data_IF_516107217380
#
_entry.id   IF_516107217380
#
_cell.length_a   1.000
_cell.length_b   1.000
_cell.length_c   1.000
_cell.angle_alpha   90.00
_cell.angle_beta   90.00
_cell.angle_gamma   90.00
#
_symmetry.space_group_name_H-M   'P 1'
#
loop_
_entity.id
_entity.type
_entity.pdbx_description
1 polymer ?
#
# COMPACT_ATOMS: atom_id res chain seq x y z
N UNK A 1 -11.62 11.14 -2.34
CA UNK A 1 -9.73 11.03 -1.27
C UNK A 1 -10.18 12.07 -0.60
N UNK A 2 -10.05 12.39 0.90
CA UNK A 2 -9.88 13.45 1.63
C UNK A 2 -8.75 14.30 1.14
N UNK A 3 -8.79 15.61 0.88
CA UNK A 3 -7.33 16.77 1.16
C UNK A 3 -6.66 16.02 2.02
N UNK A 4 -5.16 16.29 1.62
CA UNK A 4 -4.09 15.88 2.51
C UNK A 4 -4.02 17.42 3.71
N UNK A 5 -4.14 18.46 3.39
CA UNK A 5 -4.33 19.38 4.43
C UNK A 5 -5.01 19.69 5.59
N UNK A 6 -5.92 18.07 5.26
CA UNK A 6 -6.80 17.92 6.64
C UNK A 6 -6.42 16.81 7.21
N UNK A 7 -5.22 16.23 7.40
CA UNK A 7 -4.86 14.88 7.93
C UNK A 7 -3.79 14.91 8.85
N UNK A 8 -3.69 14.94 9.77
CA UNK A 8 -2.13 14.81 10.66
C UNK A 8 -1.53 13.19 10.45
N UNK A 9 -1.90 12.77 9.13
CA UNK A 9 -0.65 12.05 8.48
C UNK A 9 0.77 12.03 8.02
N UNK A 10 0.80 13.46 7.83
CA UNK A 10 2.35 14.36 8.09
C UNK A 10 2.89 14.63 8.93
N UNK A 11 2.50 14.63 10.50
CA UNK A 11 2.71 14.95 11.20
C UNK A 11 3.52 13.88 11.73
N UNK A 12 4.64 14.57 12.77
CA UNK A 12 5.63 13.89 13.39
C UNK A 12 5.78 12.71 13.83
N UNK A 13 6.42 11.41 12.94
CA UNK A 13 6.19 10.40 14.13
C UNK A 13 7.31 9.48 14.78
N UNK A 14 6.35 10.02 15.85
CA UNK A 14 7.61 9.43 17.33
C UNK A 14 7.39 7.59 16.97
N UNK A 15 8.72 7.54 17.09
CA UNK A 15 9.46 5.83 17.24
C UNK A 15 9.91 5.57 15.50
N UNK A 16 9.65 6.30 15.01
CA UNK A 16 9.96 5.88 13.44
C UNK A 16 11.78 4.82 13.63
N UNK A 17 12.12 5.52 14.80
CA UNK A 17 13.50 5.41 13.98
C UNK A 17 13.59 3.59 14.57
N UNK A 18 12.87 2.97 15.19
CA UNK A 18 12.31 1.75 16.09
C UNK A 18 11.82 1.18 14.85
N UNK A 19 11.83 1.41 14.09
CA UNK A 19 11.35 0.46 12.40
C UNK A 19 12.77 0.48 11.78
N UNK A 20 13.81 0.22 11.93
CA UNK A 20 15.09 0.56 11.33
C UNK A 20 14.95 -1.05 11.17
N UNK A 21 14.90 -1.93 10.16
CA UNK A 21 15.45 -3.18 9.14
C UNK A 21 14.09 -3.86 9.62
N UNK A 22 12.86 -3.02 9.68
CA UNK A 22 11.72 -3.87 9.22
C UNK A 22 11.46 -4.35 8.42
N UNK A 23 10.56 -5.27 7.74
CA UNK A 23 10.34 -5.57 6.31
C UNK A 23 8.92 -5.36 6.29
N UNK A 24 9.04 -4.79 4.99
CA UNK A 24 7.55 -4.47 4.33
C UNK A 24 7.62 -4.93 2.71
N UNK A 25 6.50 -5.71 2.55
CA UNK A 25 6.77 -6.28 1.29
C UNK A 25 5.34 -5.50 0.46
N UNK A 26 5.68 -4.89 -0.76
CA UNK A 26 4.85 -4.38 -1.93
C UNK A 26 4.18 -5.49 -2.83
N UNK A 27 3.27 -5.30 -2.81
CA UNK A 27 2.71 -6.26 -4.06
C UNK A 27 2.13 -4.97 -5.32
N UNK A 28 2.53 -4.75 -6.67
CA UNK A 28 2.05 -3.80 -7.84
C UNK A 28 1.74 -4.86 -8.48
N UNK A 29 0.83 -4.06 -9.85
CA UNK A 29 0.28 -4.44 -10.85
C UNK A 29 0.99 -3.85 -11.69
N UNK A 30 1.35 -4.84 -12.72
CA UNK A 30 1.89 -4.53 -14.38
C UNK A 30 0.39 -3.62 -14.53
N UNK A 31 -0.52 -3.35 -14.85
CA UNK A 31 -1.79 -2.20 -15.40
C UNK A 31 -1.76 -1.29 -14.86
N UNK A 32 -1.14 -0.04 -15.61
CA UNK A 32 -0.84 1.20 -15.89
C UNK A 32 0.41 1.53 -14.76
N UNK A 33 1.22 0.76 -15.45
CA UNK A 33 2.77 0.97 -14.69
C UNK A 33 3.30 2.12 -14.38
N UNK A 34 3.22 3.18 -15.46
CA UNK A 34 3.72 4.78 -14.91
C UNK A 34 3.31 5.15 -13.72
N UNK A 35 1.54 5.30 -13.66
CA UNK A 35 1.34 5.09 -12.48
C UNK A 35 1.52 5.17 -11.03
N UNK A 36 1.75 3.16 -11.11
CA UNK A 36 1.52 2.68 -10.21
C UNK A 36 3.42 2.56 -9.76
N UNK A 37 4.23 2.29 -10.96
CA UNK A 37 5.66 2.81 -10.65
C UNK A 37 5.93 3.86 -9.94
N UNK A 38 5.45 5.11 -10.16
CA UNK A 38 5.57 6.22 -9.55
C UNK A 38 5.03 6.26 -8.19
N UNK A 39 3.98 5.85 -7.61
CA UNK A 39 3.40 5.35 -6.22
C UNK A 39 4.59 4.42 -5.55
N UNK A 40 4.89 3.34 -6.70
CA UNK A 40 6.41 2.58 -5.64
C UNK A 40 7.00 3.59 -5.31
N UNK A 41 7.61 4.12 -6.07
CA UNK A 41 9.40 4.86 -6.08
C UNK A 41 9.26 6.00 -5.35
N UNK A 42 8.12 6.89 -4.81
CA UNK A 42 7.90 7.79 -3.69
C UNK A 42 7.83 6.65 -2.22
N UNK A 43 6.86 5.94 -1.96
CA UNK A 43 6.88 4.65 -1.08
C UNK A 43 8.15 4.22 -0.92
N UNK A 44 8.67 3.69 -1.90
CA UNK A 44 10.26 3.45 -1.40
C UNK A 44 11.08 4.17 -0.74
N UNK A 45 10.94 5.73 -1.84
CA UNK A 45 11.97 7.02 -1.27
C UNK A 45 11.91 6.88 0.35
N UNK A 46 10.50 6.98 0.69
CA UNK A 46 10.40 7.49 2.33
C UNK A 46 10.80 6.14 3.30
N UNK A 47 10.01 4.61 2.79
CA UNK A 47 10.61 4.04 3.63
C UNK A 47 12.30 3.50 3.58
N UNK A 48 13.11 3.55 2.69
CA UNK A 48 14.35 3.78 2.70
C UNK A 48 15.11 4.68 3.70
N UNK A 49 14.48 6.00 3.30
CA UNK A 49 15.02 7.11 4.17
C UNK A 49 14.99 7.15 5.53
N UNK A 50 13.91 5.74 6.39
CA UNK A 50 14.14 5.73 7.65
C UNK A 50 14.54 3.72 7.65
N UNK A 51 15.77 2.98 7.28
CA UNK A 51 16.27 2.32 6.99
C UNK A 51 15.34 0.77 6.72
N UNK A 52 14.13 1.11 6.83
CA UNK A 52 13.16 0.18 6.32
C UNK A 52 13.16 -0.85 5.10
N UNK A 53 12.96 -2.18 5.51
CA UNK A 53 13.78 -3.20 4.45
C UNK A 53 12.59 -3.08 3.22
N UNK A 54 12.27 -3.21 2.10
CA UNK A 54 11.35 -3.59 1.12
C UNK A 54 11.89 -4.73 0.39
N UNK A 55 10.74 -5.36 -0.38
CA UNK A 55 10.63 -6.52 -1.22
C UNK A 55 9.23 -6.05 -2.03
N UNK A 56 9.40 -6.42 -3.47
CA UNK A 56 8.38 -5.73 -4.40
C UNK A 56 8.07 -7.39 -5.05
N UNK A 57 7.02 -7.49 -5.48
CA UNK A 57 5.96 -8.57 -5.82
C UNK A 57 5.68 -8.00 -7.14
N UNK A 58 5.41 -8.35 -8.40
CA UNK A 58 4.58 -8.15 -9.15
C UNK A 58 3.30 -8.78 -9.48
N UNK A 59 2.40 -8.61 -10.00
CA UNK A 59 1.37 -9.53 -10.10
C UNK A 59 0.33 -8.69 -11.73
N UNK A 60 -0.20 -9.57 -12.24
CA UNK A 60 -0.98 -8.54 -13.45
C UNK A 60 -1.81 -7.88 -13.46
N UNK A 61 -2.74 -7.92 -12.25
CA UNK A 61 -3.90 -6.84 -12.09
C UNK A 61 -4.29 -6.72 -10.12
N UNK A 62 -5.19 -5.97 -10.57
CA UNK A 62 -5.52 -5.30 -8.89
C UNK A 62 -6.11 -6.50 -7.97
N UNK A 63 -7.11 -7.49 -9.29
CA UNK A 63 -7.62 -8.58 -8.00
C UNK A 63 -6.95 -10.06 -7.89
N UNK A 64 -5.26 -10.28 -8.15
CA UNK A 64 -4.36 -11.03 -7.77
C UNK A 64 -3.42 -10.21 -6.70
N UNK A 65 -3.78 -9.20 -6.68
CA UNK A 65 -2.76 -8.84 -5.20
C UNK A 65 -3.46 -9.24 -3.86
N UNK A 66 -4.98 -9.81 -3.77
CA UNK A 66 -5.15 -10.43 -2.78
C UNK A 66 -4.69 -12.06 -2.21
N UNK A 67 -4.62 -12.36 -3.82
CA UNK A 67 -3.98 -13.99 -3.82
C UNK A 67 -2.48 -13.78 -3.61
N UNK A 68 -1.45 -12.98 -3.40
CA UNK A 68 -0.29 -12.94 -3.93
C UNK A 68 0.29 -12.55 -2.25
N UNK A 69 -0.37 -11.39 -1.45
CA UNK A 69 -0.30 -11.26 0.08
C UNK A 69 -0.85 -12.42 0.51
N UNK A 70 -1.80 -13.41 0.37
CA UNK A 70 -2.26 -14.25 1.07
C UNK A 70 -1.32 -15.71 1.26
N UNK A 71 -0.63 -15.64 -0.63
CA UNK A 71 0.24 -16.84 -0.58
C UNK A 71 1.77 -16.68 0.12
N UNK A 72 2.04 -15.14 -0.20
CA UNK A 72 3.44 -14.82 0.46
C UNK A 72 3.44 -15.07 1.89
N UNK A 73 2.35 -14.59 2.85
CA UNK A 73 2.25 -14.94 3.71
C UNK A 73 2.27 -16.29 4.17
N UNK A 74 1.12 -17.32 3.79
CA UNK A 74 1.70 -18.58 3.85
C UNK A 74 2.81 -19.38 3.85
N UNK A 75 3.45 -18.81 2.92
CA UNK A 75 4.89 -19.41 2.42
C UNK A 75 6.28 -19.27 2.96
N UNK A 76 6.16 -17.78 2.91
CA UNK A 76 7.13 -17.20 3.75
C UNK A 76 7.88 -17.59 4.97
N UNK A 77 9.49 -18.05 5.00
CA UNK A 77 10.21 -18.57 6.33
C UNK A 77 9.33 -17.37 7.28
N UNK A 78 10.11 -17.60 8.36
CA UNK A 78 9.86 -16.68 9.81
C UNK A 78 10.81 -15.90 9.67
N UNK A 79 11.84 -15.54 9.04
CA UNK A 79 12.94 -14.67 8.74
C UNK A 79 12.69 -13.13 7.69
N UNK A 80 11.36 -14.03 7.02
CA UNK A 80 11.14 -13.06 5.70
C UNK A 80 9.98 -12.87 6.01
N UNK A 81 9.09 -12.73 6.81
CA UNK A 81 7.48 -12.65 7.28
C UNK A 81 7.81 -11.27 7.18
N UNK A 82 6.93 -10.36 6.73
CA UNK A 82 7.11 -8.51 7.00
C UNK A 82 6.03 -8.50 7.64
N UNK A 83 5.94 -7.19 8.35
CA UNK A 83 5.08 -6.35 9.65
C UNK A 83 4.64 -4.99 8.67
N UNK A 84 4.13 -5.17 7.20
CA UNK A 84 3.10 -5.03 6.61
C UNK A 84 2.92 -5.11 5.16
N UNK A 85 1.94 -5.10 4.53
CA UNK A 85 1.92 -5.40 2.86
C UNK A 85 1.25 -3.77 2.77
N UNK A 86 1.98 -4.07 1.45
CA UNK A 86 1.06 -2.25 0.75
C UNK A 86 0.65 -3.25 -0.67
N UNK A 87 -0.48 -3.01 -0.98
CA UNK A 87 -0.83 -3.38 -2.34
C UNK A 87 -1.31 -1.70 -3.19
N UNK A 88 -0.34 -1.91 -4.12
CA UNK A 88 -0.40 -1.07 -5.36
C UNK A 88 -1.04 -1.32 -6.51
N UNK A 89 -1.98 -0.52 -7.01
CA UNK A 89 -2.30 -0.71 -8.10
C UNK A 89 -3.29 0.59 -8.90
N UNK A 90 -3.64 0.89 -10.27
CA UNK A 90 -4.67 1.71 -10.77
C UNK A 90 -5.78 1.12 -11.36
N UNK A 91 -7.00 1.32 -10.56
CA UNK A 91 -8.00 1.07 -11.96
C UNK A 91 -8.90 2.46 -12.42
N UNK A 92 -8.37 2.12 -13.63
CA UNK A 92 -9.18 3.46 -14.43
C UNK A 92 -10.33 2.81 -15.11
N UNK A 93 -11.73 3.73 -14.72
CA UNK A 93 -13.10 3.49 -15.71
C UNK A 93 -12.81 3.67 -17.17
N UNK A 94 -13.61 2.31 -17.53
CA UNK A 94 -13.73 1.58 -18.66
C UNK A 94 -15.23 2.22 -18.97
N UNK A 95 -15.48 1.29 -19.99
CA UNK A 95 -16.58 1.73 -20.91
C UNK A 95 -18.02 0.75 -20.01
N UNK A 96 -17.60 0.13 -19.36
CA UNK A 96 -18.46 -0.97 -19.04
C UNK A 96 -18.19 -1.38 -17.45
N UNK A 97 -18.97 -2.11 -16.71
CA UNK A 97 -19.11 -2.29 -15.52
C UNK A 97 -18.20 -2.91 -14.60
N UNK A 98 -17.38 -3.45 -15.31
CA UNK A 98 -15.91 -4.23 -15.29
C UNK A 98 -15.13 -3.69 -13.91
N UNK A 99 -14.80 -2.20 -13.94
CA UNK A 99 -14.41 -1.41 -12.82
C UNK A 99 -14.88 -1.56 -11.45
N UNK A 100 -16.71 -1.35 -11.20
CA UNK A 100 -17.21 -1.65 -10.28
C UNK A 100 -16.80 -3.31 -9.36
N UNK A 101 -16.54 -4.25 -10.45
CA UNK A 101 -16.09 -5.45 -9.98
C UNK A 101 -15.13 -5.72 -9.13
N UNK A 102 -13.69 -5.04 -10.33
CA UNK A 102 -12.24 -4.71 -9.51
C UNK A 102 -12.34 -4.27 -8.75
N UNK A 103 -12.92 -2.70 -8.33
CA UNK A 103 -12.84 -2.28 -7.30
C UNK A 103 -13.36 -3.16 -6.28
N UNK A 104 -14.61 -3.48 -6.57
CA UNK A 104 -15.20 -4.21 -5.08
C UNK A 104 -13.96 -4.94 -4.64
N UNK A 105 -13.81 -6.37 -5.62
CA UNK A 105 -13.21 -7.37 -5.29
C UNK A 105 -11.94 -7.01 -4.75
N UNK A 106 -11.10 -6.10 -4.98
CA UNK A 106 -9.50 -5.40 -4.06
C UNK A 106 -10.23 -4.84 -3.31
N UNK A 107 -10.97 -4.11 -3.05
CA UNK A 107 -11.11 -3.51 -1.41
C UNK A 107 -11.66 -4.43 -0.71
N UNK A 108 -12.19 -5.83 -0.95
CA UNK A 108 -13.05 -6.56 -0.05
C UNK A 108 -12.19 -7.29 0.24
N UNK A 109 -10.82 -8.02 -0.83
CA UNK A 109 -10.05 -8.49 -0.42
C UNK A 109 -8.82 -8.19 0.63
N UNK A 110 -9.02 -6.90 0.62
CA UNK A 110 -7.89 -6.18 1.54
C UNK A 110 -8.70 -5.73 2.27
N UNK A 111 -9.62 -5.89 2.92
CA UNK A 111 -10.58 -5.72 3.84
C UNK A 111 -10.24 -6.97 4.86
N UNK A 112 -10.49 -8.50 3.63
CA UNK A 112 -10.24 -9.26 4.33
C UNK A 112 -8.88 -9.77 4.57
N UNK A 113 -7.93 -9.41 4.79
CA UNK A 113 -6.74 -9.63 4.85
C UNK A 113 -6.31 -8.93 6.43
N UNK A 114 -7.11 -7.88 6.32
CA UNK A 114 -6.67 -6.76 7.63
C UNK A 114 -7.59 -7.67 8.48
N UNK A 115 -8.17 -8.28 8.52
CA UNK A 115 -8.84 -8.97 9.89
C UNK A 115 -8.66 -10.49 9.82
N UNK A 116 -7.86 -11.03 8.99
CA UNK A 116 -7.19 -12.75 8.85
C UNK A 116 -5.36 -12.55 9.39
N UNK A 117 -5.24 -11.69 8.56
CA UNK A 117 -3.08 -11.37 8.88
C UNK A 117 -3.32 -11.14 10.45
N UNK A 118 -2.07 -10.91 11.02
CA UNK A 118 -1.43 -10.63 12.28
C UNK A 118 -0.70 -9.70 12.08
N UNK A 119 -0.93 -8.78 10.76
CA UNK A 119 0.05 -7.45 10.23
C UNK A 119 -0.96 -6.50 8.92
N UNK A 120 -0.65 -5.59 8.98
CA UNK A 120 -1.51 -4.69 8.39
C UNK A 120 -1.14 -4.76 7.11
N UNK A 121 -2.30 -4.42 5.91
CA UNK A 121 -2.19 -4.08 4.38
C UNK A 121 -2.76 -3.03 3.84
N UNK A 122 -1.91 -2.33 3.60
CA UNK A 122 -2.35 -0.95 3.14
C UNK A 122 -3.02 -1.12 1.68
N UNK A 123 -3.68 -0.29 1.73
CA UNK A 123 -4.39 -0.01 0.48
C UNK A 123 -4.65 1.39 0.06
N UNK A 124 -3.11 0.74 -1.18
CA UNK A 124 -2.43 2.02 -2.29
C UNK A 124 -3.23 1.75 -3.65
N UNK A 125 -4.32 1.42 -3.85
CA UNK A 125 -4.96 1.09 -4.93
C UNK A 125 -5.60 2.62 -5.47
N UNK A 126 -5.25 2.88 -6.50
CA UNK A 126 -6.23 4.28 -6.86
C UNK A 126 -7.55 3.07 -7.59
N UNK A 127 -8.32 4.18 -7.46
CA UNK A 127 -9.89 4.02 -8.79
C UNK A 127 -10.33 5.53 -8.98
N UNK A 128 -10.08 5.65 -10.10
CA UNK A 128 -10.32 6.60 -10.50
C UNK A 128 -11.04 6.98 -11.98
N UNK A 129 -11.62 8.06 -12.31
CA UNK A 129 -12.48 8.17 -13.32
C UNK A 129 -11.79 8.45 -14.87
N UNK A 130 -10.65 9.06 -14.85
CA UNK A 130 -9.28 9.00 -15.68
C UNK A 130 -8.11 9.19 -15.70
N UNK A 131 -7.09 9.17 -16.59
CA UNK A 131 -6.00 9.12 -16.02
C UNK A 131 -5.51 10.18 -15.36
N UNK A 132 -6.19 11.75 -15.33
CA UNK A 132 -5.73 13.00 -14.91
C UNK A 132 -5.92 12.94 -13.73
N UNK A 133 -7.01 11.90 -13.54
CA UNK A 133 -7.62 12.16 -11.81
C UNK A 133 -6.26 10.94 -10.94
N UNK A 134 -5.60 9.79 -11.37
CA UNK A 134 -4.22 9.49 -11.23
C UNK A 134 -3.27 9.92 -11.10
N UNK A 135 -2.80 11.18 -12.17
CA UNK A 135 -1.76 11.94 -11.76
C UNK A 135 -1.90 13.08 -11.18
N UNK A 136 -2.98 13.87 -10.71
CA UNK A 136 -3.34 14.30 -9.65
C UNK A 136 -2.85 13.86 -8.30
N UNK A 137 -3.04 12.41 -8.07
CA UNK A 137 -3.20 11.83 -7.35
C UNK A 137 -1.28 10.57 -6.63
N UNK A 138 -0.23 11.50 -7.44
CA UNK A 138 1.24 10.94 -7.92
C UNK A 138 1.64 12.27 -7.81
N UNK A 139 1.89 13.43 -6.86
CA UNK A 139 2.39 14.49 -6.91
C UNK A 139 1.62 15.43 -7.54
N UNK A 140 0.75 15.71 -7.64
CA UNK A 140 -0.43 16.53 -8.37
C UNK A 140 -0.87 17.61 -7.12
N UNK A 141 -2.07 18.16 -7.74
CA UNK A 141 -2.76 19.07 -6.52
C UNK A 141 -3.30 18.23 -5.15
N UNK A 142 -3.25 16.55 -5.72
CA UNK A 142 -4.24 15.82 -4.11
C UNK A 142 -2.80 15.17 -3.65
N UNK A 143 -1.22 16.00 -3.72
CA UNK A 143 -0.55 15.10 -2.74
C UNK A 143 -0.17 13.79 -3.75
N UNK A 144 0.81 13.02 -2.81
CA UNK A 144 1.83 11.82 -3.61
C UNK A 144 0.92 10.46 -2.21
N UNK A 145 -0.24 10.12 -3.21
CA UNK A 145 -0.49 8.63 -2.36
C UNK A 145 0.42 7.78 -2.41
N UNK A 146 1.42 7.53 -3.27
CA UNK A 146 2.91 6.27 -2.47
C UNK A 146 3.47 6.61 -1.44
N UNK A 147 3.41 8.11 -0.89
CA UNK A 147 4.11 8.87 0.27
C UNK A 147 2.97 8.08 1.58
N UNK A 148 1.53 8.61 1.38
CA UNK A 148 0.84 8.44 2.13
C UNK A 148 0.43 7.01 2.99
N UNK A 149 0.92 5.83 1.56
CA UNK A 149 0.49 4.98 1.80
C UNK A 149 1.96 4.49 2.50
N UNK A 150 2.82 4.68 2.81
CA UNK A 150 4.40 4.39 3.19
C UNK A 150 4.21 4.97 5.04
N UNK A 151 3.74 6.21 5.14
CA UNK A 151 3.31 6.90 6.40
C UNK A 151 2.43 6.03 6.83
N UNK A 152 1.34 5.46 6.37
CA UNK A 152 0.39 4.94 7.36
C UNK A 152 0.80 3.55 7.31
N UNK A 153 1.73 2.56 6.61
CA UNK A 153 2.47 1.34 6.77
C UNK A 153 2.89 1.69 8.07
N UNK A 154 3.75 3.26 7.88
CA UNK A 154 4.85 3.42 9.16
C UNK A 154 4.03 3.11 10.49
N UNK A 155 3.30 3.89 10.56
CA UNK A 155 2.00 3.99 12.26
C UNK A 155 1.56 2.92 11.96
N UNK A 156 0.69 2.20 11.50
CA UNK A 156 0.47 0.78 11.57
C UNK A 156 1.02 -0.51 12.25
N UNK A 157 2.67 -0.15 11.82
CA UNK A 157 3.82 -1.13 12.01
C UNK A 157 3.55 -0.52 13.75
N UNK A 158 4.12 0.32 13.75
CA UNK A 158 4.18 1.11 15.24
C UNK A 158 3.53 0.32 16.48
N UNK A 159 1.98 1.18 15.90
CA UNK A 159 0.69 0.36 16.73
C UNK A 159 0.82 -0.87 17.15
N UNK A 160 1.24 -2.15 16.14
CA UNK A 160 1.23 -3.42 16.03
C UNK A 160 2.22 -3.44 17.14
N UNK A 161 2.89 -2.90 16.98
CA UNK A 161 4.28 -3.15 17.64
C UNK A 161 3.96 -2.90 19.20
N UNK A 162 3.12 -1.59 19.37
CA UNK A 162 2.91 -1.11 20.80
C UNK A 162 1.25 -2.16 21.43
N UNK A 163 0.49 -2.29 20.69
CA UNK A 163 -0.14 -3.29 21.57
C UNK A 163 0.07 -5.04 21.25
N UNK A 164 1.53 -5.43 20.85
CA UNK A 164 2.49 -6.77 21.23
C UNK A 164 2.79 -6.69 22.76
N UNK A 165 3.21 -5.23 23.31
CA UNK A 165 3.97 -4.96 24.53
C UNK A 165 3.09 -4.90 25.69
N UNK A 166 2.07 -4.52 25.53
CA UNK A 166 1.06 -4.03 26.63
C UNK A 166 -0.09 -5.85 26.75
#
# INVERSE_FOLDING_TARGET
MADVSNSKLFDNIEGIQQLKGALVVLIKTEWNDTIVDELERACLHLLHHHGIKTKTIVVPGAVEITFAIQHYWNTAKKKSKPEAFIAFGCVVRGGTPHFEYVCQSVTAGVTQLNVTLPVPTIFGVLTVDSDEQAHERIGGIHGHKGEETALTAVKMVLLSRQLKKG
#
